data_IF_013711115791
#
_entry.id   IF_013711115791
#
_cell.length_a   1.000
_cell.length_b   1.000
_cell.length_c   1.000
_cell.angle_alpha   90.00
_cell.angle_beta   90.00
_cell.angle_gamma   90.00
#
_symmetry.space_group_name_H-M   'P 1'
#
loop_
_entity.id
_entity.type
_entity.pdbx_description
1 polymer ?
#
# COMPACT_ATOMS: atom_id res chain seq x y z
N UNK A 1 43.22 -5.99 37.42
CA UNK A 1 42.48 -5.61 36.20
C UNK A 1 41.59 -6.23 35.60
N UNK A 2 40.66 -6.25 36.43
CA UNK A 2 39.43 -6.93 36.24
C UNK A 2 38.57 -6.52 34.60
N UNK A 3 38.48 -7.09 34.04
CA UNK A 3 37.61 -6.62 32.64
C UNK A 3 36.09 -6.82 32.89
N UNK A 4 35.35 -6.17 33.55
CA UNK A 4 33.63 -6.20 33.85
C UNK A 4 33.34 -6.03 32.10
N UNK A 5 32.90 -7.14 31.66
CA UNK A 5 32.38 -7.56 30.25
C UNK A 5 30.69 -7.14 31.14
N UNK A 6 30.19 -6.39 30.61
CA UNK A 6 28.42 -6.22 30.72
C UNK A 6 28.13 -7.07 29.92
N UNK A 7 27.26 -7.98 30.01
CA UNK A 7 26.13 -9.10 28.89
C UNK A 7 25.22 -8.22 28.99
N UNK A 8 25.33 -6.73 27.62
CA UNK A 8 23.52 -6.44 27.52
C UNK A 8 22.93 -7.03 26.35
N UNK A 9 21.92 -8.02 26.73
CA UNK A 9 21.02 -8.85 25.76
C UNK A 9 20.38 -7.30 25.04
N UNK A 10 20.42 -7.63 23.92
CA UNK A 10 19.85 -6.43 22.51
C UNK A 10 18.53 -6.14 23.26
N UNK A 11 17.53 -7.04 24.13
CA UNK A 11 16.54 -7.07 24.51
C UNK A 11 16.01 -5.64 26.14
N UNK A 12 17.12 -5.84 26.82
CA UNK A 12 17.20 -4.27 27.16
C UNK A 12 17.57 -3.08 26.71
N UNK A 13 17.72 -2.89 25.44
CA UNK A 13 18.15 -1.40 25.16
C UNK A 13 16.89 -0.90 23.98
N UNK A 14 16.09 -1.67 23.93
CA UNK A 14 14.91 -1.25 23.34
C UNK A 14 13.72 -1.14 24.49
N UNK A 15 13.10 0.31 24.93
CA UNK A 15 11.68 0.32 25.44
C UNK A 15 10.89 -0.26 25.03
N UNK A 16 10.20 -1.37 26.04
CA UNK A 16 9.49 -1.96 25.08
C UNK A 16 8.23 -1.07 24.93
N UNK A 17 7.97 -1.17 23.46
CA UNK A 17 6.39 0.10 22.97
C UNK A 17 5.46 -0.86 23.49
N UNK A 18 4.70 -0.03 24.18
CA UNK A 18 3.45 -0.79 24.83
C UNK A 18 2.14 -0.38 23.83
N UNK A 19 1.45 -1.06 23.76
CA UNK A 19 0.04 -1.18 23.35
C UNK A 19 -0.73 0.14 24.00
N UNK A 20 -1.19 1.59 23.72
CA UNK A 20 -1.39 2.25 24.69
C UNK A 20 -3.13 2.10 23.64
N UNK A 21 -3.30 2.18 22.51
CA UNK A 21 -4.37 1.66 21.80
C UNK A 21 -4.86 0.27 21.54
N UNK A 22 -6.02 -0.50 21.75
CA UNK A 22 -6.75 -1.50 21.13
C UNK A 22 -7.84 -1.30 19.89
N UNK A 23 -6.95 -1.48 19.20
CA UNK A 23 -8.49 -1.03 17.61
C UNK A 23 -9.04 -2.48 17.87
N UNK A 24 -10.72 -1.99 17.76
CA UNK A 24 -11.63 -2.91 17.57
C UNK A 24 -11.72 -2.53 16.54
N UNK A 25 -11.78 -3.19 15.48
CA UNK A 25 -12.31 -3.41 13.69
C UNK A 25 -13.31 -4.29 13.53
N UNK A 26 -14.29 -3.69 12.54
CA UNK A 26 -14.60 -5.29 11.74
C UNK A 26 -14.60 -4.96 10.43
N UNK A 27 -14.28 -5.86 10.06
CA UNK A 27 -13.82 -6.05 8.00
C UNK A 27 -14.78 -6.65 7.54
N UNK A 28 -15.30 -5.97 6.69
CA UNK A 28 -15.66 -6.24 5.57
C UNK A 28 -14.83 -6.32 4.10
N UNK A 29 -14.65 -6.77 3.36
CA UNK A 29 -13.80 -7.56 1.84
C UNK A 29 -14.79 -8.08 1.34
N UNK A 30 -15.02 -7.12 -0.44
CA UNK A 30 -15.68 -7.68 -1.28
C UNK A 30 -14.93 -7.78 -2.72
N UNK A 31 -14.56 -8.71 -3.67
CA UNK A 31 -14.14 -8.47 -5.02
C UNK A 31 -15.01 -9.21 -5.66
N UNK A 32 -15.02 -8.75 -7.25
CA UNK A 32 -16.23 -8.98 -7.95
C UNK A 32 -15.54 -8.91 -9.43
N UNK A 33 -15.57 -10.24 -10.36
CA UNK A 33 -14.85 -10.27 -11.36
C UNK A 33 -15.69 -9.05 -12.73
N UNK A 34 -16.67 -8.64 -12.16
CA UNK A 34 -17.70 -8.04 -13.33
C UNK A 34 -18.63 -8.87 -14.26
N UNK A 35 -18.97 -8.30 -15.29
CA UNK A 35 -19.38 -8.49 -16.70
C UNK A 35 -19.07 -8.77 -17.78
N UNK A 36 -17.59 -8.15 -17.98
CA UNK A 36 -16.93 -8.09 -19.38
C UNK A 36 -15.21 -8.92 -19.51
N UNK A 37 -14.60 -9.46 -17.66
CA UNK A 37 -13.71 -9.59 -17.79
C UNK A 37 -13.46 -11.21 -17.67
N UNK A 38 -12.38 -11.82 -18.06
CA UNK A 38 -12.16 -13.24 -18.01
C UNK A 38 -11.75 -13.40 -16.19
N UNK A 39 -10.95 -12.54 -16.14
CA UNK A 39 -10.13 -12.58 -14.90
C UNK A 39 -10.42 -11.62 -13.90
N UNK A 40 -10.27 -11.76 -12.55
CA UNK A 40 -10.54 -10.94 -11.47
C UNK A 40 -8.18 -10.24 -11.12
N UNK A 41 -8.41 -9.12 -11.56
CA UNK A 41 -6.96 -8.91 -11.20
C UNK A 41 -6.83 -8.14 -10.34
N UNK A 42 -7.79 -7.84 -9.54
CA UNK A 42 -8.16 -7.26 -8.14
C UNK A 42 -7.69 -8.14 -7.01
N UNK A 43 -6.77 -7.80 -5.84
CA UNK A 43 -6.46 -8.05 -5.25
C UNK A 43 -6.97 -7.30 -3.65
N UNK A 44 -7.21 -7.79 -2.72
CA UNK A 44 -6.71 -7.19 -1.22
C UNK A 44 -6.70 -8.42 -0.43
N UNK A 45 -5.99 -7.76 0.77
CA UNK A 45 -5.13 -8.48 1.73
C UNK A 45 -5.30 -7.28 3.06
N UNK A 46 -5.18 -8.12 4.06
CA UNK A 46 -5.45 -7.70 5.27
C UNK A 46 -4.82 -8.58 6.57
N UNK A 47 -4.39 -7.74 7.55
CA UNK A 47 -3.22 -8.95 8.61
C UNK A 47 -3.85 -7.88 9.65
N UNK A 48 -4.16 -8.83 10.27
CA UNK A 48 -4.84 -8.33 12.19
C UNK A 48 -3.69 -9.22 13.12
N UNK A 49 -2.32 -8.61 14.10
CA UNK A 49 -1.50 -9.35 14.96
C UNK A 49 -2.00 -9.83 15.57
N UNK A 50 -2.50 -11.06 15.98
CA UNK A 50 -2.60 -11.55 17.17
C UNK A 50 -1.69 -11.59 18.65
N UNK A 51 -0.47 -10.36 18.23
CA UNK A 51 0.52 -10.68 19.87
C UNK A 51 0.36 -9.15 19.66
N UNK A 52 0.29 -8.45 21.25
CA UNK A 52 0.46 -7.04 21.27
C UNK A 52 1.55 -6.62 21.13
N UNK A 53 2.44 -6.74 21.03
CA UNK A 53 3.94 -6.47 20.51
C UNK A 53 3.80 -6.05 18.97
N UNK A 54 3.30 -7.06 17.73
CA UNK A 54 3.10 -6.34 16.49
C UNK A 54 2.20 -5.49 16.32
N UNK A 55 0.84 -5.84 17.32
CA UNK A 55 -0.11 -4.92 17.15
C UNK A 55 0.12 -3.65 17.67
N UNK A 56 0.97 -2.85 18.26
CA UNK A 56 1.55 -2.09 19.02
C UNK A 56 2.62 -1.05 17.72
N UNK A 57 3.36 -1.77 17.58
CA UNK A 57 4.53 -1.83 16.79
C UNK A 57 4.35 -1.30 15.07
N UNK A 58 3.40 -2.25 14.63
CA UNK A 58 3.12 -2.78 13.36
C UNK A 58 1.79 -2.22 12.79
N UNK A 59 1.03 -2.24 13.77
CA UNK A 59 -1.24 -2.06 14.18
C UNK A 59 -1.28 -3.04 13.06
N UNK A 60 -2.37 -2.71 12.25
CA UNK A 60 -3.63 -3.30 11.53
C UNK A 60 -3.16 -2.67 9.84
N UNK A 61 -3.19 -3.91 8.79
CA UNK A 61 -2.92 -3.64 7.72
C UNK A 61 -4.03 -3.45 6.64
N UNK A 62 -4.02 -3.00 6.06
CA UNK A 62 -5.33 -3.29 4.74
C UNK A 62 -4.46 -2.88 3.44
N UNK A 63 -4.52 -3.76 2.27
CA UNK A 63 -3.96 -3.54 1.17
C UNK A 63 -4.81 -3.67 0.20
N UNK A 64 -5.32 -2.68 -0.52
CA UNK A 64 -5.79 -3.27 -1.91
C UNK A 64 -4.80 -3.14 -3.21
N UNK A 65 -5.39 -3.72 -4.27
CA UNK A 65 -3.98 -3.35 -5.13
C UNK A 65 -5.19 -3.74 -6.86
N UNK A 66 -5.16 -3.32 -7.57
CA UNK A 66 -6.17 -3.43 -9.23
C UNK A 66 -4.79 -3.97 -10.40
N UNK A 67 -4.79 -4.63 -10.55
CA UNK A 67 -3.09 -5.46 -11.41
C UNK A 67 -3.87 -5.03 -12.76
N UNK A 68 -3.17 -4.47 -13.56
CA UNK A 68 -3.15 -4.19 -14.91
C UNK A 68 -1.59 -5.29 -15.98
N UNK A 69 -2.44 -5.16 -17.27
CA UNK A 69 -1.19 -5.86 -18.31
C UNK A 69 -1.70 -6.93 -19.03
N UNK A 70 -3.05 -7.14 -18.68
CA UNK A 70 -4.34 -8.18 -19.69
C UNK A 70 -4.11 -9.21 -19.19
N UNK A 71 -4.69 -10.58 -19.09
CA UNK A 71 -5.16 -11.97 -19.26
C UNK A 71 -4.43 -11.96 -17.54
N UNK A 72 -3.83 -12.91 -17.06
CA UNK A 72 -3.08 -13.42 -16.00
C UNK A 72 -1.89 -12.59 -15.40
N UNK A 73 -1.08 -11.68 -15.90
CA UNK A 73 -0.35 -10.89 -15.63
C UNK A 73 -0.69 -9.61 -14.17
N UNK A 74 -2.25 -8.88 -15.21
CA UNK A 74 -2.11 -8.11 -13.81
C UNK A 74 -2.52 -8.30 -11.95
N UNK A 75 -3.11 -9.94 -12.79
CA UNK A 75 -3.88 -10.46 -11.21
C UNK A 75 -2.33 -11.16 -10.95
N UNK A 76 -0.94 -11.58 -11.37
CA UNK A 76 0.33 -11.45 -10.98
C UNK A 76 0.84 -10.38 -10.14
N UNK A 77 0.35 -9.56 -10.84
CA UNK A 77 1.30 -8.41 -10.16
C UNK A 77 0.73 -7.55 -8.88
N UNK A 78 -0.63 -7.96 -8.88
CA UNK A 78 -1.70 -7.61 -7.46
C UNK A 78 -1.49 -8.47 -6.60
N UNK A 79 -1.05 -9.70 -7.07
CA UNK A 79 -0.66 -10.89 -6.07
C UNK A 79 0.47 -10.74 -5.38
N UNK A 80 1.25 -10.13 -6.10
CA UNK A 80 2.88 -10.27 -5.60
C UNK A 80 3.06 -9.04 -5.35
N UNK A 81 2.55 -7.74 -5.59
CA UNK A 81 2.54 -6.43 -4.50
C UNK A 81 1.77 -6.77 -3.28
N UNK A 82 0.32 -7.06 -2.84
CA UNK A 82 -0.03 -7.19 -1.69
C UNK A 82 0.87 -7.88 -0.96
N UNK A 83 1.13 -8.98 -1.45
CA UNK A 83 2.17 -10.23 -0.36
C UNK A 83 3.45 -9.78 0.01
N UNK A 84 4.08 -8.79 -1.02
CA UNK A 84 5.33 -8.97 -0.64
C UNK A 84 5.49 -7.63 0.03
N UNK A 85 4.44 -6.24 0.20
CA UNK A 85 4.15 -5.35 0.97
C UNK A 85 4.26 -5.35 2.48
N UNK A 86 3.29 -6.59 2.47
CA UNK A 86 2.80 -6.35 4.18
C UNK A 86 3.90 -7.34 4.49
N UNK A 87 4.38 -8.89 3.85
CA UNK A 87 5.38 -9.15 4.59
C UNK A 87 6.82 -8.39 4.45
N UNK A 88 7.33 -7.62 3.73
CA UNK A 88 8.26 -6.29 4.09
C UNK A 88 8.18 -5.81 4.82
N UNK A 89 6.66 -4.96 5.24
CA UNK A 89 6.50 -3.98 6.20
C UNK A 89 6.19 -4.94 7.70
N UNK A 90 6.08 -6.08 7.61
CA UNK A 90 6.00 -6.87 9.30
C UNK A 90 7.30 -6.64 9.56
N UNK A 91 8.61 -7.50 8.61
CA UNK A 91 9.88 -7.96 8.58
C UNK A 91 10.26 -6.91 9.06
N UNK A 92 9.89 -5.30 8.56
CA UNK A 92 11.14 -4.15 8.85
C UNK A 92 11.80 -4.17 9.75
N UNK A 93 12.85 -3.76 9.75
CA UNK A 93 13.85 -3.12 11.16
C UNK A 93 13.40 -2.18 11.95
N UNK A 94 13.00 -1.37 10.97
CA UNK A 94 12.98 0.29 11.36
C UNK A 94 10.76 -0.03 12.52
N UNK A 95 11.29 0.70 13.59
CA UNK A 95 9.90 0.93 14.26
C UNK A 95 9.26 2.63 14.07
N UNK A 96 9.94 2.90 13.27
CA UNK A 96 8.86 4.34 12.17
C UNK A 96 8.29 3.61 11.12
N UNK A 97 6.73 3.86 11.61
CA UNK A 97 6.02 3.37 10.46
C UNK A 97 6.55 4.08 8.49
N UNK A 98 6.48 5.30 8.62
CA UNK A 98 6.72 5.56 7.04
C UNK A 98 7.65 5.03 6.24
N UNK A 99 8.96 4.62 6.89
CA UNK A 99 10.23 4.26 6.83
C UNK A 99 10.09 2.95 6.39
N UNK A 100 9.16 2.17 7.01
CA UNK A 100 8.94 0.52 7.03
C UNK A 100 8.27 0.59 5.49
N UNK A 101 6.95 1.10 5.41
CA UNK A 101 6.11 1.77 4.18
C UNK A 101 7.06 1.86 3.50
N UNK A 102 7.86 2.92 3.12
CA UNK A 102 8.49 3.28 2.25
C UNK A 102 9.17 2.32 1.29
N UNK A 103 10.20 1.08 2.34
CA UNK A 103 11.02 -0.13 2.44
C UNK A 103 9.51 -0.79 1.63
N UNK A 104 8.96 -0.88 1.96
CA UNK A 104 7.72 -2.56 1.57
C UNK A 104 7.36 -1.74 0.21
N UNK A 105 7.17 -0.45 -0.22
CA UNK A 105 6.50 -0.29 -1.33
C UNK A 105 7.61 -0.24 -2.57
N UNK A 106 9.24 0.19 -2.02
CA UNK A 106 10.33 -0.41 -2.80
C UNK A 106 11.02 -1.82 -3.20
N UNK A 107 10.70 -2.39 -1.91
CA UNK A 107 10.27 -4.29 -2.14
C UNK A 107 9.56 -4.67 -3.32
N UNK A 108 8.22 -4.28 -2.96
CA UNK A 108 7.24 -4.91 -3.76
C UNK A 108 7.43 -4.30 -5.15
N UNK A 109 7.24 -3.18 -5.44
CA UNK A 109 8.17 -2.80 -6.65
C UNK A 109 9.00 -3.20 -7.66
N UNK A 110 10.00 -3.56 -6.83
CA UNK A 110 11.42 -4.17 -7.40
C UNK A 110 10.99 -5.33 -7.88
N UNK A 111 9.85 -6.28 -7.09
CA UNK A 111 9.91 -7.60 -6.99
C UNK A 111 8.82 -7.50 -8.40
N UNK A 112 7.76 -6.87 -8.83
CA UNK A 112 7.24 -7.16 -9.58
C UNK A 112 7.54 -6.91 -10.60
N UNK A 113 8.43 -5.57 -10.98
CA UNK A 113 9.42 -5.18 -12.11
C UNK A 113 9.96 -6.24 -12.36
N UNK A 114 10.83 -6.78 -11.50
CA UNK A 114 11.77 -8.23 -11.85
C UNK A 114 11.13 -9.26 -12.64
N UNK A 115 10.25 -9.39 -11.89
CA UNK A 115 9.26 -10.85 -12.44
C UNK A 115 8.51 -9.77 -13.74
N UNK A 116 8.69 -8.87 -13.98
CA UNK A 116 7.76 -8.37 -15.52
C UNK A 116 8.72 -8.64 -16.62
N UNK A 117 10.16 -7.80 -16.62
CA UNK A 117 11.21 -8.36 -17.16
C UNK A 117 11.81 -9.51 -17.64
N UNK A 118 11.77 -10.30 -16.35
CA UNK A 118 12.61 -11.58 -16.37
C UNK A 118 11.47 -12.76 -17.38
N UNK A 119 10.39 -12.75 -17.10
CA UNK A 119 9.22 -13.95 -17.36
C UNK A 119 8.86 -13.86 -18.90
N UNK A 120 8.83 -13.93 -19.84
CA UNK A 120 8.40 -13.85 -21.19
C UNK A 120 7.07 -13.91 -20.51
N UNK A 121 6.27 -13.08 -21.68
CA UNK A 121 4.91 -12.85 -21.62
C UNK A 121 4.21 -11.81 -19.92
N UNK A 122 5.29 -10.97 -19.61
CA UNK A 122 4.66 -10.71 -18.55
C UNK A 122 4.77 -9.25 -18.74
N UNK A 123 5.49 -8.60 -19.61
CA UNK A 123 6.06 -7.43 -19.85
C UNK A 123 4.90 -6.43 -19.92
N UNK A 124 5.26 -5.74 -19.12
CA UNK A 124 4.24 -3.86 -19.04
C UNK A 124 3.25 -4.73 -17.36
N UNK A 125 3.34 -5.69 -17.01
CA UNK A 125 2.57 -5.96 -16.13
C UNK A 125 2.64 -5.13 -14.66
N UNK A 126 1.71 -4.81 -14.16
CA UNK A 126 1.49 -3.69 -12.76
C UNK A 126 0.61 -3.65 -12.22
N UNK A 127 0.61 -2.83 -11.09
CA UNK A 127 -0.59 -2.66 -10.58
C UNK A 127 -0.64 -1.51 -9.23
N UNK A 128 -1.81 -1.35 -9.11
CA UNK A 128 -2.20 -0.16 -8.02
C UNK A 128 -1.64 -0.72 -7.08
N UNK A 129 -1.27 0.49 -5.60
CA UNK A 129 -1.21 -0.25 -4.25
C UNK A 129 -1.97 0.61 -3.39
N UNK A 130 -2.66 0.51 -2.52
CA UNK A 130 -3.42 1.59 -2.04
C UNK A 130 -3.33 0.80 -0.12
N UNK A 131 -2.71 0.90 0.70
CA UNK A 131 -2.93 0.27 2.06
C UNK A 131 -3.36 1.71 2.75
N UNK A 132 -4.03 0.91 4.21
CA UNK A 132 -4.23 1.86 5.28
C UNK A 132 -3.83 0.95 6.08
N UNK A 133 -3.00 1.81 7.38
CA UNK A 133 -2.36 0.61 8.65
C UNK A 133 -3.28 1.78 9.51
N UNK A 134 -3.39 0.91 10.62
CA UNK A 134 -3.98 1.51 11.87
C UNK A 134 -3.07 1.26 13.35
N UNK A 135 -2.35 2.10 13.19
CA UNK A 135 -1.35 2.21 14.29
C UNK A 135 -1.13 2.64 15.64
N UNK A 136 -1.53 2.28 16.46
CA UNK A 136 -1.98 3.23 18.23
C UNK A 136 -2.94 3.99 17.44
N UNK A 137 -3.06 5.06 17.51
CA UNK A 137 -3.95 6.34 17.68
C UNK A 137 -4.21 6.40 15.85
N UNK A 138 -3.02 6.52 15.39
CA UNK A 138 -2.97 6.98 13.86
C UNK A 138 -3.35 6.00 12.62
N UNK A 139 -3.79 6.82 11.67
CA UNK A 139 -3.99 5.97 10.35
C UNK A 139 -3.16 6.75 9.36
N UNK A 140 -2.33 5.41 8.83
CA UNK A 140 -1.38 5.57 7.70
C UNK A 140 -1.87 5.36 6.10
N UNK A 141 -1.72 6.75 5.23
CA UNK A 141 -2.11 5.92 4.02
C UNK A 141 -0.75 5.87 3.07
N UNK A 142 -0.91 4.43 2.15
CA UNK A 142 0.58 4.32 1.35
C UNK A 142 -0.39 4.44 -0.12
N UNK A 143 0.01 5.46 -0.73
CA UNK A 143 -0.53 5.15 -2.01
C UNK A 143 0.45 5.19 -3.32
N UNK A 144 0.02 4.24 -4.46
CA UNK A 144 0.59 4.46 -6.02
C UNK A 144 -0.81 3.94 -6.75
N UNK A 145 -1.50 4.30 -8.10
CA UNK A 145 -2.02 4.52 -8.74
C UNK A 145 -3.14 5.11 -8.33
N UNK A 146 -4.81 4.80 -8.74
CA UNK A 146 -5.84 5.01 -8.94
C UNK A 146 -7.04 4.34 -7.69
N UNK A 147 -6.53 3.02 -7.21
CA UNK A 147 -7.66 2.79 -6.20
C UNK A 147 -7.53 3.41 -5.13
N UNK A 148 -8.66 4.07 -4.15
CA UNK A 148 -8.82 4.88 -3.10
C UNK A 148 -9.12 4.26 -2.05
N UNK A 149 -8.98 5.31 -1.37
CA UNK A 149 -9.09 5.44 0.30
C UNK A 149 -10.18 6.05 0.51
N UNK A 150 -11.14 6.24 1.36
CA UNK A 150 -12.67 7.00 1.89
C UNK A 150 -12.28 6.99 2.89
N UNK A 151 -12.76 8.13 3.76
CA UNK A 151 -13.44 7.89 5.07
C UNK A 151 -15.00 8.77 4.90
N UNK A 152 -15.50 7.82 5.88
CA UNK A 152 -16.84 8.24 6.51
C UNK A 152 -16.99 8.66 7.81
N UNK A 153 -17.43 9.65 8.18
CA UNK A 153 -17.34 9.63 9.42
C UNK A 153 -18.80 11.15 9.54
N UNK A 154 -19.13 11.04 10.65
CA UNK A 154 -20.71 12.28 10.73
C UNK A 154 -21.25 12.08 9.58
N UNK A 155 -21.40 11.26 8.70
CA UNK A 155 -22.27 10.99 7.18
C UNK A 155 -21.66 11.72 6.39
N UNK A 156 -20.39 12.19 6.26
CA UNK A 156 -19.58 13.34 5.59
C UNK A 156 -18.55 11.45 4.54
N UNK A 157 -18.48 11.37 3.65
CA UNK A 157 -17.63 10.48 2.64
C UNK A 157 -16.99 11.81 2.65
N UNK A 158 -15.20 11.49 2.48
CA UNK A 158 -14.02 12.25 2.22
C UNK A 158 -13.08 10.93 1.58
N UNK A 159 -13.02 11.35 0.52
CA UNK A 159 -11.70 10.66 -0.20
C UNK A 159 -10.12 11.71 0.90
N UNK A 160 -9.50 10.51 0.62
CA UNK A 160 -8.00 10.69 1.46
C UNK A 160 -7.29 10.82 0.69
N UNK A 161 -7.12 9.47 -0.42
CA UNK A 161 -6.30 9.24 -1.24
C UNK A 161 -6.45 10.14 -2.66
N UNK A 162 -5.40 10.37 -2.90
CA UNK A 162 -4.82 11.29 -4.20
C UNK A 162 -4.86 10.42 -5.22
N UNK A 163 -5.83 10.56 -6.67
CA UNK A 163 -5.08 9.48 -7.74
C UNK A 163 -4.12 9.84 -8.61
N UNK A 164 -3.50 8.83 -8.96
CA UNK A 164 -2.32 9.01 -10.21
C UNK A 164 -2.09 8.76 -11.07
N UNK A 165 -3.50 9.41 -11.74
CA UNK A 165 -3.95 9.29 -13.18
C UNK A 165 -3.55 10.95 -14.19
N UNK A 166 -3.06 11.06 -15.27
CA UNK A 166 -2.88 11.52 -16.26
C UNK A 166 -3.88 12.91 -15.95
N UNK A 167 -5.31 12.57 -15.81
CA UNK A 167 -6.30 13.62 -15.86
C UNK A 167 -5.65 14.51 -14.30
N UNK A 168 -5.69 13.87 -12.95
CA UNK A 168 -5.83 14.60 -11.68
C UNK A 168 -4.13 15.43 -11.64
N UNK A 169 -3.10 14.88 -12.55
CA UNK A 169 -2.22 15.73 -13.09
C UNK A 169 -2.25 16.95 -13.82
N UNK A 170 -2.81 16.47 -14.53
CA UNK A 170 -3.18 17.73 -15.78
C UNK A 170 -4.30 18.90 -14.74
N UNK A 171 -5.54 18.05 -14.30
CA UNK A 171 -6.34 19.37 -13.39
C UNK A 171 -5.05 20.11 -12.35
N UNK A 172 -4.01 19.61 -11.55
CA UNK A 172 -3.08 20.27 -10.69
C UNK A 172 -2.50 21.40 -11.39
N UNK A 173 -2.01 21.09 -12.66
CA UNK A 173 -1.27 21.96 -13.46
C UNK A 173 -2.20 22.78 -13.77
N UNK A 174 -3.61 22.74 -13.77
CA UNK A 174 -4.52 23.95 -14.72
C UNK A 174 -4.29 23.46 -15.88
N UNK A 175 -4.43 22.92 -16.47
CA UNK A 175 -4.33 22.40 -17.96
C UNK A 175 -4.98 21.78 -18.59
N UNK A 176 -6.43 21.32 -17.66
CA UNK A 176 -7.54 21.08 -17.97
C UNK A 176 -8.92 21.09 -16.72
N UNK A 177 -9.82 21.71 -16.97
CA UNK A 177 -10.67 21.36 -15.64
C UNK A 177 -11.29 20.10 -15.44
N UNK A 178 -11.38 19.62 -14.27
CA UNK A 178 -12.31 18.85 -13.39
C UNK A 178 -13.78 18.19 -14.61
N UNK A 179 -14.42 19.12 -14.87
CA UNK A 179 -15.65 18.76 -15.68
C UNK A 179 -14.80 18.14 -17.26
N UNK A 180 -13.81 18.47 -17.88
CA UNK A 180 -13.13 18.00 -18.93
C UNK A 180 -12.76 17.30 -18.54
N UNK A 181 -11.97 16.67 -17.86
CA UNK A 181 -11.51 14.89 -16.95
C UNK A 181 -11.98 14.11 -17.23
N UNK A 182 -13.41 14.01 -16.86
CA UNK A 182 -14.64 13.23 -16.67
C UNK A 182 -14.76 12.12 -18.23
N UNK A 183 -14.37 12.96 -19.14
CA UNK A 183 -14.65 12.69 -20.73
C UNK A 183 -13.33 12.48 -21.28
N UNK A 184 -12.22 12.95 -20.90
CA UNK A 184 -10.90 12.94 -21.61
C UNK A 184 -10.13 11.47 -22.10
N UNK A 185 -10.16 11.31 -22.92
CA UNK A 185 -9.40 10.20 -23.62
C UNK A 185 -8.41 9.55 -22.65
N UNK A 186 -7.26 10.00 -21.75
CA UNK A 186 -6.56 9.48 -21.13
C UNK A 186 -6.95 9.95 -19.28
N UNK A 187 -8.46 9.57 -19.22
CA UNK A 187 -8.66 9.63 -17.52
C UNK A 187 -8.16 8.57 -16.88
N UNK A 188 -8.57 7.34 -17.77
CA UNK A 188 -7.58 5.87 -17.07
C UNK A 188 -6.18 5.47 -17.00
N UNK A 189 -5.50 6.54 -17.66
CA UNK A 189 -3.91 6.22 -17.46
C UNK A 189 -3.20 6.64 -16.24
N UNK A 190 -2.65 5.67 -15.80
CA UNK A 190 -1.49 6.07 -14.59
C UNK A 190 -0.32 6.58 -14.55
N UNK A 191 -0.33 7.56 -13.95
CA UNK A 191 1.01 8.25 -14.13
C UNK A 191 2.25 7.53 -13.02
N UNK A 192 1.78 6.46 -11.91
CA UNK A 192 2.31 5.97 -11.30
C UNK A 192 1.89 4.17 -11.05
N UNK A 193 2.30 3.63 -11.24
CA UNK A 193 2.11 2.05 -10.86
C UNK A 193 3.27 1.09 -10.16
N UNK A 194 2.89 0.01 -9.81
CA UNK A 194 3.85 -0.93 -9.08
C UNK A 194 4.34 -1.56 -10.17
N UNK A 195 5.78 -2.07 -10.61
CA UNK A 195 5.92 -2.91 -11.31
C UNK A 195 6.47 -2.37 -12.79
N UNK A 196 5.51 -1.11 -13.14
CA UNK A 196 6.11 -0.58 -14.58
C UNK A 196 7.14 -0.27 -14.67
N UNK A 197 8.47 0.63 -13.66
CA UNK A 197 9.39 1.09 -13.75
C UNK A 197 10.66 0.62 -12.13
N UNK A 198 11.37 0.82 -12.90
CA UNK A 198 12.47 0.11 -11.95
C UNK A 198 12.37 0.85 -10.22
N UNK A 199 11.92 1.87 -10.11
CA UNK A 199 11.50 2.68 -9.17
C UNK A 199 10.48 3.60 -9.05
N UNK A 200 9.19 3.58 -8.27
CA UNK A 200 7.97 4.31 -8.18
C UNK A 200 8.42 5.20 -7.13
N UNK A 201 7.19 6.29 -6.70
CA UNK A 201 7.17 7.11 -6.06
C UNK A 201 5.66 6.60 -5.30
N UNK A 202 5.76 6.82 -4.07
CA UNK A 202 4.66 6.61 -3.01
C UNK A 202 3.83 7.72 -2.41
N UNK A 203 2.89 8.37 -2.36
CA UNK A 203 2.29 9.06 -0.87
C UNK A 203 2.05 8.54 -0.03
N UNK A 204 2.59 8.79 1.18
CA UNK A 204 2.56 8.30 2.70
C UNK A 204 1.94 9.47 3.61
N UNK A 205 0.76 9.35 4.24
CA UNK A 205 -0.15 10.33 4.94
C UNK A 205 -0.36 9.87 5.91
N UNK A 206 0.20 10.45 7.38
CA UNK A 206 -0.61 10.17 8.86
C UNK A 206 -1.63 10.88 8.69
N UNK A 207 -3.14 10.32 9.57
CA UNK A 207 -3.90 11.02 9.87
C UNK A 207 -4.49 10.71 11.44
N UNK A 208 -5.05 11.57 12.31
CA UNK A 208 -5.69 11.17 13.50
C UNK A 208 -7.48 10.17 13.30
N UNK A 209 -7.05 8.81 13.93
CA UNK A 209 -8.40 8.58 14.37
C UNK A 209 -9.33 9.60 14.69
#
# INVERSE_FOLDING_TARGET
>A
MDEVTADYSLDQLVEPVSLRVVPKVSVGAKTDLGRVRENNEDKFEFYIPEDERTLATKGLIFVVCDGMGGHAAGQIASELACKTFIDVYLNHPSTEVETALRGAVVAANRYVFDVSTAVPGRKGMGTTLTALLLVQDRGYLCQVGDSRLYRLKDDELVQISEDHTWVDDAIRQGLISPDEATTHPYRHVLTRAVGTEASVPCDIESFGR
#
